data_IF_488858137555
#
_entry.id   IF_488858137555
#
_cell.length_a   1.000
_cell.length_b   1.000
_cell.length_c   1.000
_cell.angle_alpha   90.00
_cell.angle_beta   90.00
_cell.angle_gamma   90.00
#
_symmetry.space_group_name_H-M   'P 1'
#
loop_
_entity.id
_entity.type
_entity.pdbx_description
1 polymer ?
#
# COMPACT_ATOMS: atom_id res chain seq x y z
N UNK A 1 -19.19 -15.30 7.63
CA UNK A 1 -18.36 -14.22 8.44
C UNK A 1 -19.06 -12.93 8.57
N UNK A 2 -19.72 -12.38 9.60
CA UNK A 2 -20.34 -11.23 9.36
C UNK A 2 -19.29 -10.71 11.04
N UNK A 3 -19.09 -9.09 10.19
CA UNK A 3 -18.59 -7.77 11.14
C UNK A 3 -18.10 -7.19 10.80
N UNK A 4 -18.29 -5.84 11.00
CA UNK A 4 -19.02 -5.10 11.85
C UNK A 4 -20.06 -3.92 10.81
N UNK A 5 -21.47 -3.76 10.42
CA UNK A 5 -21.87 -2.59 10.91
C UNK A 5 -21.38 -1.30 10.39
N UNK A 6 -22.34 -0.81 9.75
CA UNK A 6 -23.03 0.63 10.07
C UNK A 6 -22.25 2.08 10.93
N UNK A 7 -20.94 1.84 11.03
CA UNK A 7 -20.53 2.91 11.67
C UNK A 7 -19.62 3.79 10.78
N UNK A 8 -19.18 4.90 10.35
CA UNK A 8 -18.30 5.59 9.64
C UNK A 8 -17.22 5.38 10.46
N UNK A 9 -16.18 5.29 9.76
CA UNK A 9 -14.94 5.21 10.21
C UNK A 9 -14.45 6.19 10.63
N UNK A 10 -14.17 6.80 11.73
CA UNK A 10 -13.50 7.94 11.79
C UNK A 10 -12.09 8.27 10.75
N UNK A 11 -12.06 9.38 9.85
CA UNK A 11 -10.96 9.49 9.51
C UNK A 11 -9.76 9.59 9.82
N UNK A 12 -9.48 9.70 10.92
CA UNK A 12 -8.28 9.58 11.67
C UNK A 12 -8.07 8.31 11.76
N UNK A 13 -8.31 6.88 11.63
CA UNK A 13 -8.31 5.45 12.14
C UNK A 13 -8.22 5.11 10.30
N UNK A 14 -8.51 5.81 9.22
CA UNK A 14 -8.87 5.64 7.80
C UNK A 14 -7.27 5.55 7.15
N UNK A 15 -6.77 7.10 7.82
CA UNK A 15 -5.58 7.93 7.64
C UNK A 15 -4.21 6.81 8.58
N UNK A 16 -4.70 6.70 9.82
CA UNK A 16 -3.66 5.42 10.50
C UNK A 16 -3.39 4.48 9.98
N UNK A 17 -4.63 3.64 9.20
CA UNK A 17 -4.28 2.33 8.45
C UNK A 17 -3.45 2.50 6.95
N UNK A 18 -4.09 3.57 6.34
CA UNK A 18 -3.01 4.21 5.14
C UNK A 18 -1.66 4.02 5.54
N UNK A 19 -1.48 5.02 6.67
CA UNK A 19 0.36 5.48 7.20
C UNK A 19 1.11 4.30 7.07
N UNK A 20 0.43 2.87 8.18
CA UNK A 20 1.14 1.83 8.07
C UNK A 20 1.51 1.36 6.69
N UNK A 21 0.48 1.32 5.88
CA UNK A 21 1.14 0.65 4.45
C UNK A 21 2.12 1.39 4.09
N UNK A 22 1.85 2.84 3.88
CA UNK A 22 3.16 3.91 3.36
C UNK A 22 4.49 3.41 4.00
N UNK A 23 4.48 2.97 5.57
CA UNK A 23 5.72 2.97 5.77
C UNK A 23 6.45 1.51 5.53
N UNK A 24 5.58 0.97 4.93
CA UNK A 24 6.19 -0.94 4.34
C UNK A 24 6.21 -0.84 2.82
N UNK A 25 6.17 0.25 2.12
CA UNK A 25 5.63 0.50 0.85
C UNK A 25 7.61 1.58 0.90
N UNK A 26 7.36 2.22 1.55
CA UNK A 26 8.64 3.23 2.10
C UNK A 26 10.00 2.45 1.91
N UNK A 27 10.08 1.42 3.08
CA UNK A 27 11.11 0.73 3.93
C UNK A 27 11.41 -0.50 2.57
N UNK A 28 10.56 -0.56 1.51
CA UNK A 28 10.37 -1.77 0.68
C UNK A 28 11.17 -1.26 -0.76
N UNK A 29 10.61 -0.41 -0.88
CA UNK A 29 11.72 1.15 -2.17
C UNK A 29 12.88 1.20 -1.46
N UNK A 30 12.76 1.61 -0.29
CA UNK A 30 14.53 1.74 0.06
C UNK A 30 15.59 0.09 -0.40
N UNK A 31 14.66 -0.75 0.55
CA UNK A 31 15.49 -1.96 0.11
C UNK A 31 15.71 -2.24 -1.03
N UNK A 32 15.02 -2.15 -2.40
CA UNK A 32 15.68 -2.16 -3.63
C UNK A 32 16.27 -1.24 -4.26
N UNK A 33 16.05 0.09 -3.62
CA UNK A 33 16.94 1.27 -4.07
C UNK A 33 18.70 0.77 -3.79
N UNK A 34 18.72 0.23 -2.16
CA UNK A 34 20.12 -0.39 -2.41
C UNK A 34 20.35 -1.30 -2.40
N UNK A 35 20.03 -2.16 -3.25
CA UNK A 35 20.12 -3.69 -4.27
C UNK A 35 19.84 -4.41 -2.37
N UNK A 36 18.97 -4.09 -1.50
CA UNK A 36 19.26 -4.90 -0.43
C UNK A 36 18.80 -6.39 -0.64
N UNK A 37 18.84 -7.45 -0.57
CA UNK A 37 18.47 -8.67 -0.24
C UNK A 37 17.55 -9.32 0.17
N UNK A 38 17.21 -8.12 1.38
CA UNK A 38 15.81 -8.49 2.28
C UNK A 38 14.50 -7.48 0.93
N UNK A 39 14.86 -6.89 -0.11
CA UNK A 39 13.83 -6.58 -0.55
C UNK A 39 12.76 -7.41 -1.49
N UNK A 40 13.34 -8.29 -1.70
CA UNK A 40 11.86 -9.37 -2.47
C UNK A 40 11.07 -9.74 -1.28
N UNK A 41 11.51 -9.88 0.20
CA UNK A 41 10.78 -9.83 1.58
C UNK A 41 9.91 -8.78 1.90
N UNK A 42 10.86 -7.72 1.44
CA UNK A 42 9.90 -6.53 2.18
C UNK A 42 8.34 -6.10 1.07
N UNK A 43 8.74 -5.93 -0.32
CA UNK A 43 7.76 -6.20 -1.13
C UNK A 43 6.17 -7.28 -0.70
N UNK A 44 6.85 -8.49 0.05
CA UNK A 44 5.62 -9.25 0.23
C UNK A 44 4.97 -9.01 1.87
N UNK A 45 6.05 -8.42 2.41
CA UNK A 45 5.31 -7.62 3.51
C UNK A 45 4.82 -6.64 3.39
N UNK A 46 4.71 -5.61 2.48
CA UNK A 46 3.97 -4.71 1.85
C UNK A 46 2.31 -5.16 0.98
N UNK A 47 2.62 -6.43 0.37
CA UNK A 47 1.63 -6.91 -0.52
C UNK A 47 0.69 -7.69 0.83
N UNK A 48 1.22 -8.34 1.44
CA UNK A 48 0.34 -8.52 3.30
C UNK A 48 -0.67 -7.76 3.64
N UNK A 49 0.24 -6.37 4.00
CA UNK A 49 -0.51 -5.31 4.72
C UNK A 49 -1.68 -4.64 3.98
N UNK A 50 -1.88 -5.54 2.54
CA UNK A 50 -3.05 -4.90 2.14
C UNK A 50 -4.19 -6.17 1.49
N UNK A 51 -3.86 -6.98 2.37
CA UNK A 51 -4.68 -8.18 1.69
C UNK A 51 -6.28 -8.19 2.52
N UNK A 52 -6.29 -7.78 3.50
CA UNK A 52 -7.76 -7.23 3.65
C UNK A 52 -8.38 -6.32 3.71
N UNK A 53 -9.72 -5.84 3.95
CA UNK A 53 -10.59 -4.94 3.43
C UNK A 53 -10.15 -4.03 4.37
N UNK A 54 -9.96 -2.38 4.37
CA UNK A 54 -9.79 -1.45 4.70
C UNK A 54 -10.73 -1.09 6.08
N UNK A 55 -10.69 -0.32 7.15
CA UNK A 55 -11.51 0.25 8.27
C UNK A 55 -12.49 0.77 7.28
N UNK A 56 -13.75 0.58 7.41
CA UNK A 56 -15.14 0.82 6.91
C UNK A 56 -15.74 0.47 5.80
N UNK A 57 -14.20 -0.36 4.93
CA UNK A 57 -14.33 -0.36 3.42
C UNK A 57 -14.39 1.16 2.46
N UNK A 58 -14.30 1.97 2.87
CA UNK A 58 -14.28 3.27 2.22
C UNK A 58 -12.83 3.57 1.27
N UNK A 59 -11.94 2.64 1.76
CA UNK A 59 -10.80 2.89 0.90
C UNK A 59 -10.39 1.43 -0.42
N UNK A 60 -11.21 0.73 -0.22
CA UNK A 60 -11.07 -0.25 -1.07
C UNK A 60 -10.75 -0.23 -2.96
N UNK A 61 -11.47 0.64 -3.10
CA UNK A 61 -10.71 0.82 -4.84
C UNK A 61 -9.58 0.94 -4.19
N UNK A 62 -8.89 2.00 -4.06
CA UNK A 62 -7.23 2.32 -3.46
C UNK A 62 -7.06 0.99 -3.35
N UNK A 63 -7.26 -0.02 -2.03
CA UNK A 63 -6.44 -1.06 -1.79
C UNK A 63 -6.38 -2.17 -2.86
N UNK A 64 -7.85 -2.31 -3.93
CA UNK A 64 -7.37 -2.95 -5.01
C UNK A 64 -6.33 -2.50 -6.00
N UNK A 65 -6.02 -1.47 -5.74
CA UNK A 65 -4.75 -0.97 -7.06
C UNK A 65 -3.48 -1.34 -5.94
N UNK A 66 -3.60 -1.02 -4.65
CA UNK A 66 -2.14 -1.40 -4.71
C UNK A 66 -1.70 -2.63 -4.48
N UNK A 67 -3.29 -3.78 -4.74
CA UNK A 67 -2.95 -5.15 -4.43
C UNK A 67 -2.12 -5.70 -5.63
N UNK A 68 -3.02 -4.96 -6.85
CA UNK A 68 -2.46 -5.19 -8.50
C UNK A 68 -0.73 -4.75 -8.30
N UNK A 69 -0.66 -3.23 -8.29
CA UNK A 69 0.40 -3.10 -8.47
C UNK A 69 1.75 -3.77 -7.93
N UNK A 70 1.32 -4.11 -6.33
CA UNK A 70 2.18 -4.66 -5.34
C UNK A 70 2.81 -6.56 -5.81
N UNK A 71 1.76 -6.76 -6.36
CA UNK A 71 1.92 -7.80 -7.39
C UNK A 71 2.85 -7.68 -8.69
N UNK A 72 2.31 -6.72 -9.29
CA UNK A 72 3.03 -6.59 -10.43
C UNK A 72 4.51 -6.15 -10.04
N UNK A 73 5.19 -5.50 -9.07
CA UNK A 73 6.22 -5.26 -8.37
C UNK A 73 6.52 -6.21 -8.06
N UNK A 74 6.12 -7.07 -7.10
CA UNK A 74 7.10 -8.62 -6.98
C UNK A 74 7.41 -9.53 -8.46
N UNK A 75 6.37 -9.58 -8.99
CA UNK A 75 6.78 -10.42 -10.38
C UNK A 75 7.99 -9.75 -11.08
N UNK A 76 7.83 -8.68 -11.31
CA UNK A 76 9.15 -7.40 -11.92
C UNK A 76 10.51 -7.49 -11.45
N UNK A 77 10.32 -7.64 -9.86
CA UNK A 77 11.48 -7.60 -9.02
C UNK A 77 11.99 -9.11 -9.06
N UNK A 78 11.31 -10.19 -9.65
CA UNK A 78 11.40 -12.07 -9.29
C UNK A 78 12.32 -11.82 -10.68
N UNK A 79 11.81 -10.85 -11.89
CA UNK A 79 12.16 -11.34 -13.38
C UNK A 79 13.62 -10.53 -13.91
N UNK A 80 14.03 -9.71 -12.22
CA UNK A 80 15.33 -8.89 -12.43
C UNK A 80 14.87 -7.69 -13.13
N UNK A 81 13.66 -7.11 -13.40
CA UNK A 81 13.66 -6.07 -13.72
C UNK A 81 12.73 -4.61 -13.12
N UNK A 82 14.17 -3.70 -12.56
CA UNK A 82 14.41 -3.31 -10.98
C UNK A 82 13.63 -2.16 -11.83
N UNK A 83 13.36 -1.39 -12.63
CA UNK A 83 13.16 -0.56 -12.95
C UNK A 83 11.84 -0.35 -13.05
N UNK A 84 11.11 -1.29 -13.82
CA UNK A 84 9.37 -1.56 -13.64
C UNK A 84 9.00 -1.46 -12.42
N UNK A 85 9.49 -2.67 -11.57
CA UNK A 85 9.09 -3.03 -10.13
C UNK A 85 9.34 -1.34 -9.40
N UNK A 86 10.17 -1.03 -9.04
CA UNK A 86 10.39 0.50 -8.77
C UNK A 86 9.35 1.46 -9.08
N UNK A 87 8.68 1.44 -10.14
CA UNK A 87 8.02 2.28 -10.63
C UNK A 87 6.63 1.95 -10.04
N UNK A 88 6.09 0.80 -10.01
CA UNK A 88 5.12 0.39 -9.49
C UNK A 88 4.80 0.58 -8.21
N UNK A 89 6.01 0.49 -7.44
CA UNK A 89 6.41 0.90 -5.87
C UNK A 89 6.14 2.29 -5.52
N UNK A 90 6.65 3.17 -6.18
CA UNK A 90 6.54 4.51 -6.81
C UNK A 90 5.05 4.95 -6.79
N UNK A 91 4.20 4.09 -7.87
CA UNK A 91 3.01 4.96 -8.08
C UNK A 91 2.19 4.76 -6.52
N UNK A 92 2.10 3.26 -6.27
CA UNK A 92 1.85 2.83 -4.76
C UNK A 92 2.07 3.55 -3.60
N UNK A 93 3.02 4.37 -3.44
CA UNK A 93 3.32 5.27 -2.32
C UNK A 93 2.66 6.53 -2.40
N UNK A 94 2.73 6.89 -4.26
CA UNK A 94 2.11 7.93 -4.70
C UNK A 94 0.42 8.66 -4.00
N UNK A 95 0.06 7.46 -4.42
CA UNK A 95 -1.52 7.51 -4.39
C UNK A 95 -1.82 7.13 -3.17
N UNK A 96 -1.25 6.15 -2.27
CA UNK A 96 -1.57 5.90 -0.33
C UNK A 96 -1.27 7.29 0.12
N UNK A 97 -0.29 8.42 -0.23
CA UNK A 97 0.21 9.58 0.03
C UNK A 97 -1.36 10.18 0.02
N UNK A 98 -1.43 10.86 -1.21
CA UNK A 98 -2.69 11.71 -1.64
C UNK A 98 -3.64 11.31 -0.85
N UNK A 99 -4.16 10.01 -0.81
CA UNK A 99 -5.25 9.58 -0.45
C UNK A 99 -5.09 9.97 1.32
N UNK A 100 -3.98 9.65 2.01
CA UNK A 100 -4.03 10.04 3.22
C UNK A 100 -4.13 11.93 3.30
N UNK A 101 -3.42 12.60 2.35
CA UNK A 101 -3.43 13.97 2.27
C UNK A 101 -5.35 14.36 2.11
N UNK A 102 -5.84 13.79 1.18
CA UNK A 102 -7.38 14.29 1.51
C UNK A 102 -7.78 13.72 2.44
N UNK A 103 -7.99 12.70 3.29
CA UNK A 103 -8.31 12.20 4.68
C UNK A 103 -8.30 13.49 5.26
N UNK A 104 -7.25 13.65 5.91
CA UNK A 104 -6.65 14.12 6.94
C UNK A 104 -7.10 16.05 6.39
N UNK A 105 -7.23 16.26 4.90
CA UNK A 105 -7.96 17.89 5.10
C UNK A 105 -9.26 17.87 4.73
N UNK A 106 -10.20 15.95 5.17
CA UNK A 106 -11.65 16.35 4.79
C UNK A 106 -12.28 16.61 3.48
N UNK A 107 -11.26 15.94 2.31
CA UNK A 107 -11.31 16.22 1.26
C UNK A 107 -11.94 14.81 0.46
N UNK A 108 -11.91 14.02 1.25
CA UNK A 108 -12.07 12.24 1.16
C UNK A 108 -13.28 11.35 1.18
#
# INVERSE_FOLDING_TARGET
>A
MRGASGEPTAPDVRAAHLLRISGYLDIAIMAMWSANRRASRLIGMAEASVRGTGPGGADEELLGLLRRLLREAAEHHAAGDYPAAMARMRVAQDVTDLRIVEIKKGLA
#
